data_IF_687805890595
#
_entry.id   IF_687805890595
#
_cell.length_a   1.000
_cell.length_b   1.000
_cell.length_c   1.000
_cell.angle_alpha   90.00
_cell.angle_beta   90.00
_cell.angle_gamma   90.00
#
_symmetry.space_group_name_H-M   'P 1'
#
loop_
_entity.id
_entity.type
_entity.pdbx_description
1 polymer ?
#
# COMPACT_ATOMS: atom_id res chain seq x y z
N UNK A 1 15.92 12.30 10.09
CA UNK A 1 15.27 10.94 8.57
C UNK A 1 14.56 10.93 8.81
N UNK A 2 13.92 10.79 7.65
CA UNK A 2 12.55 10.46 7.51
C UNK A 2 12.13 9.18 6.95
N UNK A 3 11.09 8.91 7.62
CA UNK A 3 10.70 7.74 7.81
C UNK A 3 9.38 7.12 6.84
N UNK A 4 9.35 6.13 5.67
CA UNK A 4 8.64 6.40 5.45
C UNK A 4 7.31 5.27 5.57
N UNK A 5 5.92 5.73 5.08
CA UNK A 5 4.93 5.42 5.66
C UNK A 5 4.06 5.01 4.79
N UNK A 6 3.21 3.55 5.10
CA UNK A 6 2.27 3.32 3.96
C UNK A 6 0.75 3.77 4.30
N UNK A 7 0.40 3.78 4.01
CA UNK A 7 -1.51 4.28 4.39
C UNK A 7 -2.22 3.77 2.96
N UNK A 8 -3.00 3.14 3.90
CA UNK A 8 -3.67 2.02 3.26
C UNK A 8 -5.81 2.15 3.91
N UNK A 9 -6.48 1.55 3.37
CA UNK A 9 -7.86 1.60 4.15
C UNK A 9 -8.02 0.87 4.77
N UNK A 10 -7.93 1.28 6.25
CA UNK A 10 -8.52 0.04 7.44
C UNK A 10 -9.66 -0.22 7.73
N UNK A 11 -10.55 0.21 6.66
CA UNK A 11 -12.15 -0.30 6.68
C UNK A 11 -11.94 -1.22 5.43
N UNK A 12 -11.22 -1.82 4.95
CA UNK A 12 -11.19 -2.46 4.02
C UNK A 12 -10.62 -3.78 4.27
N UNK A 13 -11.08 -5.18 4.15
CA UNK A 13 -11.10 -6.07 4.78
C UNK A 13 -9.65 -6.73 3.56
N UNK A 14 -9.83 -6.93 2.29
CA UNK A 14 -8.72 -7.45 1.41
C UNK A 14 -7.13 -6.22 1.69
N UNK A 15 -7.60 -5.00 1.93
CA UNK A 15 -6.27 -4.13 2.44
C UNK A 15 -5.79 -4.87 3.12
N UNK A 16 -6.59 -5.00 4.44
CA UNK A 16 -5.99 -5.22 5.45
C UNK A 16 -5.41 -7.02 5.34
N UNK A 17 -5.90 -7.64 4.99
CA UNK A 17 -5.27 -8.84 4.31
C UNK A 17 -3.63 -8.99 3.61
N UNK A 18 -3.76 -7.25 2.61
CA UNK A 18 -2.67 -7.34 1.85
C UNK A 18 -1.58 -6.95 2.82
N UNK A 19 -1.61 -6.00 3.83
CA UNK A 19 -1.03 -5.39 4.68
C UNK A 19 -0.56 -6.79 5.44
N UNK A 20 -1.44 -7.75 6.37
CA UNK A 20 -0.84 -9.04 6.84
C UNK A 20 0.42 -10.03 6.46
N UNK A 21 -0.23 -9.94 4.96
CA UNK A 21 0.69 -11.11 3.83
C UNK A 21 1.90 -10.22 3.90
N UNK A 22 1.88 -8.53 3.74
CA UNK A 22 3.37 -8.23 3.41
C UNK A 22 4.00 -8.23 4.90
N UNK A 23 3.71 -8.23 5.74
CA UNK A 23 4.46 -8.14 7.11
C UNK A 23 4.60 -10.03 7.18
N UNK A 24 4.11 -10.67 6.54
CA UNK A 24 4.12 -12.06 7.11
C UNK A 24 5.36 -12.34 6.05
N UNK A 25 5.08 -11.98 4.90
CA UNK A 25 5.97 -12.71 3.41
C UNK A 25 6.80 -11.53 3.12
N UNK A 26 6.74 -10.20 2.89
CA UNK A 26 7.58 -9.77 2.07
C UNK A 26 8.44 -9.05 3.29
N UNK A 27 7.96 -8.29 4.18
CA UNK A 27 8.67 -7.96 5.73
C UNK A 27 9.67 -7.01 5.34
N UNK A 28 9.01 -6.15 4.76
CA UNK A 28 9.81 -5.01 4.41
C UNK A 28 10.21 -4.01 5.98
N UNK A 29 9.56 -3.90 6.98
CA UNK A 29 9.85 -3.66 8.13
C UNK A 29 9.39 -1.95 8.19
N UNK A 30 8.43 -1.33 6.68
CA UNK A 30 8.02 -0.11 6.54
C UNK A 30 6.38 0.07 8.02
N UNK A 31 6.47 1.39 8.05
CA UNK A 31 5.13 1.16 8.89
C UNK A 31 4.05 1.69 8.25
N UNK A 32 3.08 0.70 8.51
CA UNK A 32 1.54 0.37 7.86
C UNK A 32 0.59 1.19 8.96
N UNK A 33 0.01 2.56 8.40
CA UNK A 33 -0.77 2.97 8.92
C UNK A 33 -2.24 3.40 8.53
N UNK A 34 -3.64 3.32 8.62
CA UNK A 34 -4.95 3.09 8.48
C UNK A 34 -5.20 4.25 8.36
N UNK A 35 -5.52 5.04 6.95
CA UNK A 35 -5.08 6.28 6.87
C UNK A 35 -6.51 7.48 7.46
N UNK A 36 -7.36 6.69 7.82
CA UNK A 36 -8.26 6.94 9.23
C UNK A 36 -7.73 7.11 10.46
N UNK A 37 -6.85 6.85 10.71
CA UNK A 37 -5.65 6.95 11.70
C UNK A 37 -4.19 7.84 11.36
N UNK A 38 -4.36 8.34 10.42
CA UNK A 38 -2.99 9.44 10.08
C UNK A 38 -3.06 10.75 10.20
N UNK A 39 -2.27 11.66 10.47
CA UNK A 39 -2.12 12.95 10.28
C UNK A 39 -2.42 13.30 8.90
N UNK A 40 -2.96 13.14 8.36
CA UNK A 40 -2.96 13.42 6.51
C UNK A 40 -2.61 14.92 6.29
N UNK A 41 -2.39 15.85 7.40
CA UNK A 41 -2.05 17.43 6.41
C UNK A 41 -0.46 17.22 6.83
N UNK A 42 -0.16 16.43 7.70
CA UNK A 42 0.95 16.57 8.48
C UNK A 42 1.91 15.35 6.84
N UNK A 43 1.62 15.24 6.27
CA UNK A 43 1.78 14.22 5.45
C UNK A 43 1.89 14.54 4.16
N UNK A 44 0.59 15.49 4.49
CA UNK A 44 0.35 15.98 2.98
C UNK A 44 0.00 15.67 1.81
N UNK A 45 -1.53 15.02 1.51
CA UNK A 45 -1.71 13.61 1.29
C UNK A 45 -3.38 14.63 2.31
N UNK A 46 -4.45 14.04 0.73
CA UNK A 46 -6.10 14.09 1.12
C UNK A 46 -6.49 12.79 1.47
N UNK A 47 -7.88 12.84 2.40
CA UNK A 47 -8.88 11.62 2.74
C UNK A 47 -8.92 10.97 1.61
N UNK A 48 -9.37 11.83 0.54
CA UNK A 48 -9.45 11.44 -0.98
C UNK A 48 -8.46 10.70 -1.61
N UNK A 49 -7.50 10.96 -1.51
CA UNK A 49 -6.38 10.34 -2.40
C UNK A 49 -6.11 8.77 -1.69
N UNK A 50 -6.17 8.75 0.18
CA UNK A 50 -5.64 7.35 0.49
C UNK A 50 -7.27 6.65 0.50
N UNK A 51 -8.12 7.26 0.01
CA UNK A 51 -9.33 6.23 0.35
C UNK A 51 -9.41 5.78 -1.29
N UNK A 52 -9.07 6.52 -2.32
CA UNK A 52 -8.72 5.89 -3.44
C UNK A 52 -7.74 4.72 -4.08
N UNK A 53 -6.66 4.90 -3.19
CA UNK A 53 -5.80 4.19 -3.46
C UNK A 53 -4.66 3.87 -2.13
N UNK A 54 -3.69 2.72 -2.26
CA UNK A 54 -2.87 2.86 -1.27
C UNK A 54 -1.27 3.66 -1.51
N UNK A 55 -1.16 4.68 -0.68
CA UNK A 55 0.07 5.62 -0.76
C UNK A 55 1.54 4.57 0.10
N UNK A 56 2.40 5.32 -0.42
CA UNK A 56 3.46 5.34 -0.05
C UNK A 56 4.24 6.78 0.15
N UNK A 57 4.38 7.32 1.21
CA UNK A 57 4.76 9.01 1.54
C UNK A 57 6.32 8.51 1.89
N UNK A 58 6.95 9.45 1.74
CA UNK A 58 8.29 9.26 2.06
C UNK A 58 8.65 10.75 1.74
N UNK A 59 8.63 11.91 2.87
CA UNK A 59 8.50 13.18 2.70
C UNK A 59 7.83 13.47 1.98
N UNK A 60 8.28 14.55 0.63
CA UNK A 60 7.59 15.31 0.11
C UNK A 60 6.90 14.14 -1.29
N UNK A 61 8.02 12.65 -1.30
CA UNK A 61 7.72 11.89 -2.46
C UNK A 61 5.80 11.40 -2.32
N UNK A 62 5.49 11.34 -2.67
CA UNK A 62 4.36 10.04 -2.78
C UNK A 62 3.80 9.60 -4.05
N UNK A 63 3.87 8.05 -4.03
CA UNK A 63 3.48 7.23 -4.68
C UNK A 63 2.37 6.56 -4.16
N UNK A 64 1.39 6.29 -5.47
CA UNK A 64 0.06 5.58 -5.40
C UNK A 64 0.22 4.69 -6.30
N UNK A 65 -0.97 3.47 -5.57
CA UNK A 65 -1.30 2.48 -6.73
C UNK A 65 -0.41 1.59 -6.79
N UNK A 66 -0.12 0.99 -8.12
CA UNK A 66 0.86 0.01 -8.30
C UNK A 66 2.16 0.31 -8.00
N UNK A 67 2.68 1.98 -8.12
CA UNK A 67 3.52 2.23 -7.76
C UNK A 67 4.27 2.18 -5.72
N UNK A 68 3.04 2.17 -5.91
CA UNK A 68 3.45 2.56 -4.11
C UNK A 68 3.44 0.46 -3.75
N UNK A 69 2.84 0.21 -4.21
CA UNK A 69 2.75 -1.74 -3.85
C UNK A 69 4.24 -1.92 -4.67
N UNK A 70 4.98 -1.45 -5.70
CA UNK A 70 6.09 -1.45 -5.87
C UNK A 70 7.11 -1.07 -5.00
N UNK A 71 7.33 -0.19 -4.54
CA UNK A 71 7.91 0.68 -3.38
C UNK A 71 8.17 -0.59 -1.98
N UNK A 72 6.77 -0.49 -1.65
CA UNK A 72 6.78 -1.71 -0.67
C UNK A 72 7.70 -3.03 -0.86
N UNK A 73 7.33 -3.69 -2.13
CA UNK A 73 8.39 -4.79 -2.55
C UNK A 73 9.78 -4.68 -2.47
N UNK A 74 10.05 -3.73 -3.08
CA UNK A 74 11.41 -3.01 -2.92
C UNK A 74 12.37 -2.87 -1.48
N UNK A 75 12.09 -2.50 -0.36
CA UNK A 75 11.84 -2.39 0.81
C UNK A 75 12.04 -3.70 1.15
N UNK A 76 11.81 -4.94 0.50
CA UNK A 76 11.02 -6.34 1.45
C UNK A 76 12.29 -7.24 1.46
N UNK A 77 12.53 -8.42 1.75
CA UNK A 77 13.65 -9.35 1.35
C UNK A 77 13.08 -10.00 0.40
N UNK A 78 14.38 -10.33 -0.18
CA UNK A 78 14.40 -11.22 -1.29
C UNK A 78 13.62 -12.37 -1.26
N UNK A 79 12.80 -12.70 -2.35
CA UNK A 79 13.15 -12.07 -4.17
C UNK A 79 12.32 -11.04 -4.17
N UNK A 80 11.35 -10.12 -2.83
CA UNK A 80 10.73 -9.35 -3.05
C UNK A 80 11.18 -8.16 -4.00
N UNK A 81 12.64 -7.41 -3.67
CA UNK A 81 12.76 -6.43 -4.75
C UNK A 81 13.08 -6.32 -5.81
N UNK A 82 13.10 -7.68 -6.54
CA UNK A 82 13.34 -8.00 -7.99
C UNK A 82 11.91 -7.61 -8.50
N UNK A 83 11.10 -7.90 -8.22
CA UNK A 83 9.85 -8.28 -7.91
C UNK A 83 8.87 -6.90 -7.89
N UNK A 84 9.57 -5.95 -7.37
CA UNK A 84 8.94 -4.78 -7.28
C UNK A 84 9.81 -3.89 -8.54
N UNK A 85 11.32 -4.22 -8.54
CA UNK A 85 11.19 -3.33 -9.58
C UNK A 85 10.92 -4.02 -10.76
N UNK A 86 10.73 -5.02 -10.70
CA UNK A 86 9.85 -5.50 -12.32
C UNK A 86 8.39 -4.74 -12.88
N UNK A 87 8.07 -4.95 -11.34
CA UNK A 87 6.58 -3.89 -11.61
C UNK A 87 7.03 -2.74 -12.10
N UNK A 88 7.56 -1.62 -11.73
CA UNK A 88 8.01 -0.66 -12.00
C UNK A 88 9.19 -0.25 -12.83
N UNK A 89 9.61 -1.35 -14.57
CA UNK A 89 9.88 -0.91 -15.20
C UNK A 89 8.68 -0.54 -16.27
N UNK A 90 9.56 0.52 -16.52
CA UNK A 90 9.08 1.46 -17.72
C UNK A 90 7.74 0.52 -18.88
N UNK A 91 8.34 -0.71 -19.09
CA UNK A 91 7.80 -1.88 -19.98
C UNK A 91 6.27 -2.10 -19.57
N UNK A 92 6.52 -2.63 -17.87
CA UNK A 92 5.15 -3.11 -16.95
C UNK A 92 4.52 -2.31 -16.26
N UNK A 93 5.16 -0.98 -16.47
CA UNK A 93 4.04 0.10 -15.24
C UNK A 93 3.14 0.32 -15.60
N UNK A 94 2.22 0.15 -17.33
CA UNK A 94 1.07 0.38 -17.70
C UNK A 94 -0.08 -0.81 -17.29
N UNK A 95 0.96 -2.03 -16.96
CA UNK A 95 0.27 -3.29 -17.01
C UNK A 95 -0.29 -3.23 -15.78
N UNK A 96 0.74 -3.09 -14.43
CA UNK A 96 0.49 -2.89 -13.41
C UNK A 96 -0.52 -2.15 -13.15
N UNK A 97 -0.85 -1.05 -13.09
CA UNK A 97 -1.38 0.11 -13.20
C UNK A 97 -2.80 -0.13 -13.43
N UNK A 98 -3.13 -0.95 -14.38
CA UNK A 98 -4.66 -1.77 -14.75
C UNK A 98 -4.71 -2.72 -14.09
N UNK A 99 -3.75 -3.56 -13.29
CA UNK A 99 -4.15 -4.54 -12.70
C UNK A 99 -4.26 -4.30 -11.40
N UNK A 100 -3.64 -3.25 -10.49
CA UNK A 100 -4.22 -2.65 -9.48
C UNK A 100 -5.81 -1.94 -9.53
N UNK A 101 -5.90 -1.22 -10.86
CA UNK A 101 -7.35 -0.53 -11.03
C UNK A 101 -8.40 -1.50 -11.08
N UNK A 102 -8.09 -3.12 -11.35
CA UNK A 102 -8.91 -3.33 -11.47
C UNK A 102 -8.95 -4.00 -9.94
N UNK A 103 -8.04 -4.59 -9.38
CA UNK A 103 -7.73 -5.34 -7.83
C UNK A 103 -9.08 -3.91 -7.26
N UNK A 104 -8.44 -2.94 -7.07
CA UNK A 104 -8.59 -1.83 -6.27
C UNK A 104 -10.20 -1.79 -6.90
N UNK A 105 -11.30 -1.80 -7.73
CA UNK A 105 -12.48 -1.61 -8.61
C UNK A 105 -13.06 -2.65 -7.30
N UNK A 106 -12.46 -4.20 -7.31
CA UNK A 106 -13.21 -5.41 -6.99
C UNK A 106 -12.96 -5.62 -5.62
N UNK A 107 -12.52 -4.56 -4.80
CA UNK A 107 -11.39 -5.37 -3.29
C UNK A 107 -12.87 -6.03 -2.65
N UNK A 108 -14.07 -5.19 -2.71
CA UNK A 108 -15.26 -5.40 -1.66
C UNK A 108 -15.38 -6.59 -1.94
N UNK A 109 -15.27 -7.19 -3.40
CA UNK A 109 -15.75 -8.50 -3.15
C UNK A 109 -14.40 -10.12 -3.16
N UNK A 110 -13.26 -9.20 -2.79
CA UNK A 110 -12.50 -10.21 -2.41
C UNK A 110 -12.29 -10.34 -1.13
N UNK A 111 -11.77 -11.46 -0.85
CA UNK A 111 -11.66 -12.28 0.48
C UNK A 111 -10.70 -11.13 1.21
N UNK A 112 -10.91 -11.10 2.28
CA UNK A 112 -9.97 -10.71 3.20
C UNK A 112 -9.91 -11.03 4.85
N UNK A 113 -9.45 -10.17 5.36
CA UNK A 113 -9.09 -10.36 6.81
C UNK A 113 -10.12 -9.14 7.58
N UNK A 114 -10.52 -9.30 9.11
CA UNK A 114 -11.03 -8.08 9.60
C UNK A 114 -10.67 -6.87 9.29
N UNK A 115 -11.72 -6.01 9.06
CA UNK A 115 -10.68 -5.04 8.90
C UNK A 115 -10.02 -4.49 10.15
N UNK A 116 -8.60 -3.39 9.41
CA UNK A 116 -8.10 -3.05 10.39
C UNK A 116 -8.84 -2.19 11.27
N UNK A 117 -9.54 -1.26 10.83
CA UNK A 117 -10.39 -0.18 12.63
C UNK A 117 -11.09 -0.81 13.20
N UNK A 118 -11.60 -2.37 13.50
CA UNK A 118 -12.62 -2.82 14.16
C UNK A 118 -11.34 -3.66 14.57
N UNK A 119 -10.57 -4.05 14.70
CA UNK A 119 -9.77 -4.60 15.59
C UNK A 119 -8.88 -4.10 16.62
N UNK A 120 -9.37 -4.21 17.72
CA UNK A 120 -8.97 -3.50 18.87
C UNK A 120 -7.03 -4.39 19.30
N UNK A 121 -6.39 -2.35 19.44
CA UNK A 121 -5.29 -2.93 19.20
C UNK A 121 -5.12 -2.70 21.20
#
# INVERSE_FOLDING_TARGET
>A
MVHPVVLFDGACGFCTWCVLAEQRYVRSGLEFVPYQRAELPALGVSAAQAAESVLYVKGAHVLSGARAVAAVLRSGRSPWPRIGALLDAPAVRPLAARGYRFVARHRGRLPGAPPALEQVS
#
